data_IF_769261225442
#
_entry.id   IF_769261225442
#
_cell.length_a   1.000
_cell.length_b   1.000
_cell.length_c   1.000
_cell.angle_alpha   90.00
_cell.angle_beta   90.00
_cell.angle_gamma   90.00
#
_symmetry.space_group_name_H-M   'P 1'
#
loop_
_entity.id
_entity.type
_entity.pdbx_description
1 polymer ?
#
# COMPACT_ATOMS: atom_id res chain seq x y z
N UNK A 1 12.11 -69.49 -18.97
CA UNK A 1 13.60 -70.56 -18.29
C UNK A 1 13.41 -69.34 -16.97
N UNK A 2 12.77 -69.45 -15.94
CA UNK A 2 13.37 -70.44 -15.03
C UNK A 2 14.30 -69.23 -13.97
N UNK A 3 13.98 -68.65 -12.66
CA UNK A 3 13.96 -69.68 -11.61
C UNK A 3 14.59 -68.36 -10.73
N UNK A 4 13.87 -68.15 -9.78
CA UNK A 4 12.75 -68.68 -8.43
C UNK A 4 14.27 -68.64 -7.21
N UNK A 5 13.69 -68.05 -5.94
CA UNK A 5 13.89 -68.30 -4.86
C UNK A 5 14.07 -67.31 -3.61
N UNK A 6 13.38 -66.78 -3.00
CA UNK A 6 12.92 -67.44 -1.57
C UNK A 6 13.51 -66.83 -0.47
N UNK A 7 12.95 -66.66 0.63
CA UNK A 7 12.75 -66.34 2.00
C UNK A 7 13.86 -66.53 2.65
N UNK A 8 13.54 -65.67 4.00
CA UNK A 8 13.98 -66.26 5.38
C UNK A 8 13.64 -65.09 6.60
N UNK A 9 12.52 -65.36 7.22
CA UNK A 9 11.87 -64.74 8.57
C UNK A 9 12.97 -65.03 9.48
N UNK A 10 13.36 -64.41 10.45
CA UNK A 10 13.65 -64.52 11.79
C UNK A 10 13.09 -64.15 12.61
N UNK A 11 11.90 -64.13 13.39
CA UNK A 11 11.82 -63.74 14.95
C UNK A 11 12.18 -64.23 15.79
N UNK A 12 12.69 -63.37 16.57
CA UNK A 12 13.01 -63.61 17.92
C UNK A 12 13.37 -62.37 19.00
N UNK A 13 12.06 -62.24 19.86
CA UNK A 13 11.59 -62.36 21.07
C UNK A 13 12.89 -61.68 22.67
N UNK A 14 11.69 -60.81 22.67
CA UNK A 14 11.79 -60.35 24.39
C UNK A 14 12.62 -60.63 25.63
N UNK A 15 12.98 -59.72 26.13
CA UNK A 15 13.32 -59.72 27.00
C UNK A 15 12.74 -58.32 28.02
N UNK A 16 11.86 -58.47 29.12
CA UNK A 16 11.81 -57.34 29.74
C UNK A 16 12.58 -57.55 31.06
N UNK A 17 13.22 -56.61 31.70
CA UNK A 17 13.61 -56.17 33.25
C UNK A 17 13.23 -54.54 33.05
N UNK A 18 12.42 -54.60 34.14
CA UNK A 18 12.12 -52.90 35.04
C UNK A 18 13.57 -53.10 36.16
N UNK A 19 13.85 -51.80 36.09
CA UNK A 19 14.36 -51.24 37.22
C UNK A 19 13.69 -49.84 37.84
N UNK A 20 13.13 -49.48 38.43
CA UNK A 20 12.69 -48.58 39.35
C UNK A 20 13.51 -47.31 39.25
N UNK A 21 13.06 -46.30 40.13
CA UNK A 21 13.40 -45.06 41.14
C UNK A 21 14.86 -44.16 40.24
N UNK A 22 14.39 -43.08 40.59
CA UNK A 22 14.69 -42.19 41.72
C UNK A 22 14.49 -40.35 41.09
N UNK A 23 13.29 -40.07 41.48
CA UNK A 23 12.58 -38.80 40.58
C UNK A 23 14.20 -38.06 41.85
N UNK A 24 14.71 -37.48 41.18
CA UNK A 24 15.67 -35.81 41.50
C UNK A 24 14.81 -34.81 40.57
N UNK A 25 13.61 -34.03 41.53
CA UNK A 25 13.90 -33.01 40.97
C UNK A 25 15.09 -31.52 40.67
N UNK A 26 15.26 -31.56 39.55
CA UNK A 26 16.07 -30.17 39.22
C UNK A 26 14.71 -29.52 38.66
N UNK A 27 14.01 -28.43 39.44
CA UNK A 27 13.39 -27.62 38.59
C UNK A 27 14.60 -26.24 38.19
N UNK A 28 15.05 -26.79 36.64
CA UNK A 28 15.74 -25.28 36.07
C UNK A 28 14.40 -24.72 35.46
N UNK A 29 14.22 -23.31 36.77
CA UNK A 29 13.70 -22.80 36.36
C UNK A 29 14.48 -21.44 35.10
N UNK A 30 13.80 -22.10 33.64
CA UNK A 30 14.30 -21.13 32.71
C UNK A 30 13.44 -20.03 33.17
N UNK A 31 13.95 -19.07 33.75
CA UNK A 31 13.93 -17.35 34.03
C UNK A 31 13.49 -17.00 32.19
N UNK A 32 12.65 -17.67 31.51
CA UNK A 32 12.65 -16.74 30.51
C UNK A 32 12.34 -15.05 30.61
N UNK A 33 13.78 -14.42 30.22
CA UNK A 33 13.73 -12.98 30.31
C UNK A 33 12.89 -12.96 28.86
N UNK A 34 11.64 -13.05 29.26
CA UNK A 34 10.64 -11.68 27.68
C UNK A 34 11.78 -10.65 28.42
N UNK A 35 11.83 -10.00 27.43
CA UNK A 35 11.64 -8.68 26.94
C UNK A 35 10.23 -8.71 26.83
N UNK A 36 9.26 -7.93 27.81
CA UNK A 36 8.34 -7.28 28.19
C UNK A 36 7.98 -6.28 27.07
N UNK A 37 8.09 -6.22 26.04
CA UNK A 37 7.80 -5.18 24.84
C UNK A 37 6.42 -5.82 24.53
N UNK A 38 5.48 -4.35 24.65
CA UNK A 38 4.73 -4.79 23.27
C UNK A 38 4.43 -4.97 22.05
N UNK A 39 4.08 -5.68 21.71
CA UNK A 39 4.17 -6.17 20.00
C UNK A 39 3.19 -5.37 18.70
N UNK A 40 3.18 -4.46 18.47
CA UNK A 40 2.55 -3.64 17.31
C UNK A 40 2.40 -4.38 15.36
N UNK A 41 1.30 -4.86 15.70
CA UNK A 41 0.97 -5.13 14.21
C UNK A 41 0.43 -3.87 13.12
N UNK A 42 1.34 -3.63 12.24
CA UNK A 42 0.97 -2.68 11.15
C UNK A 42 0.89 -3.55 10.07
N UNK A 43 -0.39 -3.31 9.51
CA UNK A 43 -1.29 -3.92 8.07
C UNK A 43 -1.05 -2.57 7.61
N UNK A 44 -0.52 -2.72 6.34
CA UNK A 44 0.01 -1.35 5.32
C UNK A 44 -0.25 -1.97 3.78
N UNK A 45 -0.47 -0.42 2.99
CA UNK A 45 -0.68 -0.80 1.63
C UNK A 45 1.18 -0.43 1.21
N UNK A 46 1.62 -1.24 0.16
CA UNK A 46 3.17 -1.50 -0.05
C UNK A 46 4.23 -0.09 -0.29
N UNK A 47 3.36 1.28 -0.27
CA UNK A 47 4.40 2.21 -0.57
C UNK A 47 5.05 2.85 0.50
N UNK A 48 4.22 3.04 1.86
CA UNK A 48 5.01 3.64 3.04
C UNK A 48 5.79 2.42 3.92
N UNK A 49 6.18 0.79 3.16
CA UNK A 49 7.57 0.25 3.99
C UNK A 49 8.49 1.36 4.32
N UNK A 50 9.15 1.68 3.55
CA UNK A 50 10.41 2.35 3.87
C UNK A 50 10.87 3.06 4.91
N UNK A 51 9.68 4.01 4.65
CA UNK A 51 9.47 4.93 5.62
C UNK A 51 9.15 4.63 6.76
N UNK A 52 8.31 3.78 7.50
CA UNK A 52 7.81 2.58 8.59
C UNK A 52 9.25 2.31 9.14
N UNK A 53 10.14 1.31 8.39
CA UNK A 53 11.08 0.69 8.72
C UNK A 53 12.23 1.55 9.05
N UNK A 54 12.47 2.41 8.05
CA UNK A 54 13.84 2.70 8.27
C UNK A 54 13.58 4.42 9.49
N UNK A 55 12.77 5.34 9.26
CA UNK A 55 12.20 6.46 9.87
C UNK A 55 11.63 6.65 11.02
N UNK A 56 10.39 5.92 11.22
CA UNK A 56 9.23 6.30 11.89
C UNK A 56 9.30 5.11 13.39
N UNK A 57 9.26 4.11 12.77
CA UNK A 57 9.48 2.83 13.98
C UNK A 57 10.64 2.98 14.82
N UNK A 58 11.84 3.52 14.26
CA UNK A 58 13.13 3.63 14.98
C UNK A 58 12.83 5.02 15.68
N UNK A 59 12.35 6.55 15.20
CA UNK A 59 12.26 7.41 15.52
C UNK A 59 10.74 7.40 16.67
N UNK A 60 9.94 6.13 16.89
CA UNK A 60 9.03 6.07 17.99
C UNK A 60 9.47 5.24 18.52
N UNK A 61 10.53 4.47 18.62
CA UNK A 61 11.08 3.69 19.94
C UNK A 61 12.00 4.47 20.82
N UNK A 62 12.47 5.47 19.76
CA UNK A 62 13.36 6.83 20.85
C UNK A 62 12.65 7.19 21.76
N UNK A 63 11.57 7.39 22.22
CA UNK A 63 10.20 7.84 22.64
C UNK A 63 9.83 7.40 24.27
N UNK A 64 9.38 7.59 24.97
CA UNK A 64 8.65 7.11 26.13
C UNK A 64 7.89 5.84 26.45
N UNK A 65 7.21 6.21 25.05
CA UNK A 65 6.32 5.51 24.83
C UNK A 65 6.42 4.44 23.26
N UNK A 66 7.32 4.46 22.81
CA UNK A 66 7.76 3.55 22.38
C UNK A 66 9.08 2.05 22.55
N UNK A 67 9.86 2.98 23.29
CA UNK A 67 11.29 2.26 23.67
C UNK A 67 11.30 0.61 23.97
N UNK A 68 9.94 0.32 24.29
CA UNK A 68 9.45 -1.19 24.63
C UNK A 68 8.73 -1.81 23.43
N UNK A 69 8.61 -1.17 22.28
CA UNK A 69 7.62 -1.11 21.64
C UNK A 69 8.27 -2.21 20.35
N UNK A 70 7.73 -3.58 20.13
CA UNK A 70 8.28 -4.24 18.64
C UNK A 70 6.96 -4.06 17.37
N UNK A 71 7.89 -3.85 16.47
CA UNK A 71 6.60 -3.91 15.09
C UNK A 71 7.15 -5.54 14.64
N UNK A 72 5.40 -6.08 14.04
CA UNK A 72 4.86 -6.77 12.88
C UNK A 72 4.65 -6.21 12.17
N UNK A 73 5.31 -5.75 10.63
CA UNK A 73 4.77 -5.59 9.59
C UNK A 73 4.39 -6.33 8.46
N UNK A 74 3.00 -5.74 8.04
CA UNK A 74 2.73 -6.35 6.34
C UNK A 74 2.08 -5.62 5.69
N UNK A 75 3.15 -5.38 4.40
CA UNK A 75 3.00 -4.92 3.38
C UNK A 75 2.70 -6.01 2.65
N UNK A 76 1.92 -4.63 1.13
CA UNK A 76 1.20 -4.84 0.27
C UNK A 76 0.16 -4.21 -0.66
N UNK A 77 -0.48 -4.99 -1.63
CA UNK A 77 -1.57 -4.05 -2.04
C UNK A 77 -2.85 -4.01 -1.18
N UNK A 78 -3.17 -2.51 -1.23
CA UNK A 78 -3.74 -2.03 -0.46
C UNK A 78 -5.27 -2.93 -0.12
N UNK A 79 -6.28 -2.90 -1.39
CA UNK A 79 -7.06 -3.77 -1.09
C UNK A 79 -7.28 -5.90 -0.46
N UNK A 80 -5.43 -5.89 -0.90
CA UNK A 80 -5.79 -7.50 -0.13
C UNK A 80 -4.95 -7.21 0.88
N UNK A 81 -4.55 -6.53 1.28
CA UNK A 81 -4.47 -6.15 2.86
C UNK A 81 -5.51 -5.63 3.60
N UNK A 82 -6.56 -5.22 3.45
CA UNK A 82 -7.70 -5.03 3.36
C UNK A 82 -8.83 -6.18 3.80
N UNK A 83 -8.49 -7.02 2.63
CA UNK A 83 -9.46 -7.81 2.78
C UNK A 83 -8.68 -9.01 3.59
N UNK A 84 -7.42 -9.03 3.86
CA UNK A 84 -6.87 -10.13 4.75
C UNK A 84 -7.07 -9.72 6.05
N UNK A 85 -7.12 -8.45 6.05
CA UNK A 85 -7.51 -7.88 7.79
C UNK A 85 -8.93 -8.04 8.24
N UNK A 86 -9.72 -7.88 6.98
CA UNK A 86 -11.42 -8.35 7.64
C UNK A 86 -11.63 -10.25 7.47
N UNK A 87 -10.39 -10.91 6.87
CA UNK A 87 -10.39 -12.45 6.98
C UNK A 87 -9.62 -13.08 8.27
N UNK A 88 -9.20 -11.97 9.06
CA UNK A 88 -8.52 -12.26 10.46
C UNK A 88 -7.22 -12.02 10.37
N UNK A 89 -6.47 -11.68 9.59
CA UNK A 89 -5.40 -11.19 10.06
C UNK A 89 -5.04 -10.05 11.21
N UNK A 90 -4.46 -10.47 12.04
CA UNK A 90 -4.10 -9.35 13.17
C UNK A 90 -3.19 -8.11 12.87
N UNK A 91 -4.24 -7.30 13.15
CA UNK A 91 -4.04 -5.78 12.80
C UNK A 91 -3.69 -4.81 13.94
N UNK A 92 -3.13 -4.31 14.80
CA UNK A 92 -3.19 -3.48 15.35
C UNK A 92 -3.65 -1.80 15.12
N UNK A 93 -2.83 -1.37 14.08
CA UNK A 93 -2.58 -0.26 12.91
C UNK A 93 -2.72 -0.85 11.08
N UNK A 94 -3.89 0.02 10.83
CA UNK A 94 -3.84 -0.25 9.23
C UNK A 94 -3.63 0.94 8.71
N UNK A 95 -3.15 1.30 7.78
CA UNK A 95 -2.94 2.19 6.79
C UNK A 95 -3.24 1.43 5.49
N UNK A 96 -4.09 2.85 4.95
CA UNK A 96 -4.30 1.93 3.28
C UNK A 96 -4.12 2.76 2.14
N UNK A 97 -4.35 2.53 0.57
CA UNK A 97 -4.20 4.12 -0.10
C UNK A 97 -5.13 4.72 -0.57
N UNK A 98 -6.37 4.21 0.33
CA UNK A 98 -7.68 4.92 0.18
C UNK A 98 -8.91 4.58 1.28
N UNK A 99 -10.07 5.40 1.65
CA UNK A 99 -10.72 5.57 2.04
C UNK A 99 -11.80 3.87 2.14
N UNK A 100 -12.57 3.56 0.88
CA UNK A 100 -12.90 2.17 0.83
C UNK A 100 -12.18 1.29 1.07
N UNK A 101 -10.93 1.12 1.18
CA UNK A 101 -10.47 -0.21 1.93
C UNK A 101 -10.31 0.27 3.76
N UNK A 102 -10.26 1.26 4.55
CA UNK A 102 -10.66 1.45 5.39
C UNK A 102 -12.30 1.09 5.93
N UNK A 103 -12.86 1.66 4.87
CA UNK A 103 -14.24 1.81 5.26
C UNK A 103 -14.84 0.20 5.55
N UNK A 104 -14.21 -0.97 4.46
CA UNK A 104 -14.50 -2.32 4.45
C UNK A 104 -14.48 -3.06 6.07
N UNK A 105 -13.10 -2.33 6.59
CA UNK A 105 -13.18 -2.95 7.98
C UNK A 105 -13.78 -2.20 9.12
N UNK A 106 -14.77 -0.88 9.01
CA UNK A 106 -15.64 -0.13 9.61
C UNK A 106 -16.73 -0.99 9.13
N UNK A 107 -17.33 -1.23 8.39
CA UNK A 107 -18.18 -2.51 8.44
C UNK A 107 -17.60 -3.51 8.65
N UNK A 108 -17.31 -4.36 8.49
CA UNK A 108 -16.52 -5.07 9.36
C UNK A 108 -16.56 -5.27 10.89
N UNK A 109 -16.80 -3.98 11.88
CA UNK A 109 -16.58 -3.84 12.59
C UNK A 109 -15.33 -3.83 13.26
N UNK A 110 -14.04 -4.03 12.81
CA UNK A 110 -12.88 -4.14 13.39
C UNK A 110 -12.32 -2.33 13.48
N UNK A 111 -12.87 -1.78 12.50
CA UNK A 111 -11.71 -0.07 12.72
C UNK A 111 -13.55 0.24 13.36
N UNK A 112 -13.50 1.43 14.11
CA UNK A 112 -14.46 2.30 14.27
C UNK A 112 -14.92 3.24 13.57
N UNK A 113 -16.34 3.53 13.94
CA UNK A 113 -16.63 4.40 12.88
C UNK A 113 -16.33 5.91 12.50
N UNK A 114 -15.73 6.17 14.47
CA UNK A 114 -15.33 7.35 13.74
C UNK A 114 -14.04 7.77 13.56
N UNK A 115 -13.10 6.58 13.37
CA UNK A 115 -12.00 6.88 13.05
C UNK A 115 -11.22 8.33 12.36
N UNK A 116 -12.11 8.68 11.15
CA UNK A 116 -12.07 9.89 10.78
C UNK A 116 -12.33 11.35 11.47
N UNK A 117 -12.30 11.32 12.77
CA UNK A 117 -12.67 12.01 13.10
C UNK A 117 -12.09 13.38 14.30
N UNK A 118 -10.58 12.92 14.07
CA UNK A 118 -9.47 13.82 14.61
C UNK A 118 -9.46 14.75 12.97
N UNK A 119 -8.78 16.05 13.17
CA UNK A 119 -8.34 17.28 13.20
C UNK A 119 -7.99 17.12 11.57
N UNK A 120 -7.23 15.86 10.86
CA UNK A 120 -7.10 15.27 10.04
C UNK A 120 -8.02 14.57 8.79
N UNK A 121 -9.07 14.24 9.76
CA UNK A 121 -9.94 13.20 8.90
C UNK A 121 -10.17 11.97 8.62
N UNK A 122 -8.66 11.42 9.77
CA UNK A 122 -8.10 9.52 9.69
C UNK A 122 -7.12 10.06 8.67
N UNK A 123 -6.37 11.10 8.00
CA UNK A 123 -5.50 10.83 7.05
C UNK A 123 -4.15 11.59 7.63
N UNK A 124 -2.99 10.07 7.65
CA UNK A 124 -2.20 10.35 7.81
C UNK A 124 -0.83 11.25 6.90
N UNK A 125 -1.11 11.01 5.66
CA UNK A 125 -0.24 11.39 4.30
C UNK A 125 -0.98 12.21 3.31
N UNK A 126 -0.64 13.01 2.42
CA UNK A 126 -1.42 13.00 0.91
C UNK A 126 0.21 12.98 0.32
N UNK A 127 -0.64 12.92 -1.07
CA UNK A 127 0.11 12.57 -2.60
C UNK A 127 -0.22 12.78 -3.75
N UNK A 128 -0.16 13.07 -4.43
CA UNK A 128 -0.53 13.06 -6.21
C UNK A 128 -0.24 12.11 -6.86
N UNK A 129 -0.77 12.00 -7.48
CA UNK A 129 -0.75 11.15 -9.06
C UNK A 129 0.49 11.65 -9.75
N UNK A 130 1.36 11.10 -10.70
CA UNK A 130 2.96 11.71 -10.92
C UNK A 130 3.01 10.37 -12.06
N UNK A 131 3.45 10.41 -13.45
CA UNK A 131 4.14 10.21 -14.19
C UNK A 131 5.74 9.95 -14.13
N UNK A 132 6.17 8.64 -13.86
CA UNK A 132 7.62 8.31 -13.81
C UNK A 132 7.73 8.02 -15.03
N UNK A 133 8.72 8.47 -15.75
CA UNK A 133 9.50 8.40 -17.21
C UNK A 133 10.76 8.21 -17.27
N UNK A 134 11.39 7.06 -18.29
CA UNK A 134 12.65 6.93 -18.71
C UNK A 134 13.21 8.37 -18.36
N UNK A 135 15.12 8.66 -18.28
CA UNK A 135 15.64 9.59 -17.77
C UNK A 135 15.58 10.29 -18.88
N UNK A 136 15.60 11.66 -18.93
CA UNK A 136 15.56 12.24 -20.26
C UNK A 136 14.39 12.51 -20.83
N UNK A 137 13.15 11.57 -20.25
CA UNK A 137 11.89 11.84 -20.77
C UNK A 137 11.91 11.91 -22.36
N UNK A 138 12.66 10.46 -23.16
CA UNK A 138 12.28 10.18 -24.87
C UNK A 138 11.10 10.21 -25.35
N UNK A 139 9.99 10.06 -24.53
CA UNK A 139 8.84 10.08 -25.22
C UNK A 139 7.75 11.37 -24.95
N UNK A 140 8.67 12.18 -24.35
CA UNK A 140 8.28 13.66 -24.14
C UNK A 140 6.47 13.39 -23.12
N UNK A 141 6.70 13.04 -22.45
CA UNK A 141 5.33 12.61 -21.42
C UNK A 141 5.53 13.76 -20.49
N UNK A 142 4.28 14.63 -20.61
CA UNK A 142 4.39 15.78 -19.95
C UNK A 142 2.57 16.04 -19.13
N UNK A 143 1.70 14.96 -19.55
CA UNK A 143 0.56 15.11 -19.41
C UNK A 143 -0.31 13.60 -19.37
N UNK A 144 -1.27 13.55 -18.85
CA UNK A 144 -2.16 12.17 -18.76
C UNK A 144 -2.54 11.75 -20.60
N UNK A 145 -2.56 13.08 -21.54
CA UNK A 145 -2.74 13.03 -22.54
C UNK A 145 -1.65 11.89 -23.54
N UNK A 146 -0.68 12.43 -23.32
CA UNK A 146 0.41 11.28 -23.67
C UNK A 146 0.51 9.62 -23.76
N UNK A 147 -0.31 9.34 -22.82
CA UNK A 147 -0.30 7.58 -22.62
C UNK A 147 -1.19 7.35 -23.26
N UNK A 148 -2.28 8.28 -23.84
CA UNK A 148 -2.75 7.46 -24.63
C UNK A 148 -2.56 7.36 -26.15
N UNK A 149 -1.04 7.75 -26.72
CA UNK A 149 -0.63 8.14 -27.88
C UNK A 149 -0.14 5.94 -28.23
N UNK A 150 0.39 5.53 -29.01
CA UNK A 150 -0.24 4.33 -29.96
C UNK A 150 1.30 3.81 -29.50
N UNK A 151 2.41 4.64 -29.20
CA UNK A 151 3.87 4.11 -29.18
C UNK A 151 4.19 4.46 -27.65
N UNK A 152 3.24 4.42 -26.71
CA UNK A 152 3.94 4.98 -25.38
C UNK A 152 3.42 3.34 -24.90
N UNK A 153 4.61 2.90 -23.94
CA UNK A 153 4.01 1.71 -23.38
C UNK A 153 4.28 1.84 -21.71
N UNK A 154 2.99 1.80 -21.03
CA UNK A 154 2.05 2.16 -19.73
C UNK A 154 2.17 1.00 -19.05
N UNK A 155 2.62 1.69 -17.65
CA UNK A 155 2.64 0.46 -16.73
C UNK A 155 1.70 1.08 -15.34
N UNK A 156 1.10 0.27 -14.91
CA UNK A 156 -0.14 0.49 -13.78
C UNK A 156 0.13 -0.54 -12.93
N UNK A 157 -0.46 0.00 -12.16
CA UNK A 157 -0.65 -1.42 -11.04
C UNK A 157 -2.39 -1.95 -11.03
N UNK A 158 -2.76 -3.24 -10.77
CA UNK A 158 -4.18 -3.84 -11.17
C UNK A 158 -4.74 -3.08 -10.13
N UNK A 159 -6.16 -2.30 -10.61
CA UNK A 159 -6.91 -1.57 -10.06
C UNK A 159 -7.68 -2.51 -8.88
N UNK A 160 -8.03 -4.02 -9.36
CA UNK A 160 -9.15 -4.89 -8.51
C UNK A 160 -8.29 -4.94 -7.12
N UNK A 161 -6.63 -4.83 -7.12
CA UNK A 161 -5.95 -5.28 -5.87
C UNK A 161 -5.63 -3.77 -5.01
N UNK A 162 -4.70 -2.83 -6.04
CA UNK A 162 -4.21 -1.42 -5.74
C UNK A 162 -4.97 -0.31 -5.92
N UNK A 163 -5.26 0.15 -4.61
CA UNK A 163 -5.51 1.16 -4.41
C UNK A 163 -4.76 2.49 -4.99
N UNK A 164 -3.75 2.19 -4.97
CA UNK A 164 -2.70 2.80 -5.84
C UNK A 164 -3.62 3.12 -7.42
N UNK A 165 -4.00 2.20 -8.23
CA UNK A 165 -4.29 2.04 -9.20
C UNK A 165 -5.58 3.00 -9.37
N UNK A 166 -6.76 3.17 -8.58
CA UNK A 166 -7.49 3.93 -8.10
C UNK A 166 -7.34 4.58 -8.70
N UNK A 167 -6.54 5.91 -7.80
CA UNK A 167 -6.20 6.96 -7.62
C UNK A 167 -5.99 6.86 -9.19
N UNK A 168 -4.61 6.50 -9.68
CA UNK A 168 -4.25 6.87 -11.16
C UNK A 168 -5.47 6.59 -12.39
N UNK A 169 -5.83 5.50 -12.21
CA UNK A 169 -7.72 5.94 -13.13
C UNK A 169 -8.49 7.39 -12.84
N UNK A 170 -8.69 7.90 -11.24
CA UNK A 170 -8.85 8.86 -11.14
C UNK A 170 -8.57 10.19 -11.63
N UNK A 171 -6.95 10.04 -11.56
CA UNK A 171 -6.17 11.32 -11.68
C UNK A 171 -6.56 11.16 -13.20
N UNK A 172 -6.25 10.47 -14.54
CA UNK A 172 -6.60 10.37 -15.81
C UNK A 172 -7.98 10.73 -16.18
N UNK A 173 -8.95 10.35 -15.10
CA UNK A 173 -10.33 10.24 -15.94
C UNK A 173 -10.56 11.66 -15.32
N UNK A 174 -9.99 12.64 -14.15
CA UNK A 174 -10.35 13.72 -13.78
C UNK A 174 -9.71 14.51 -14.76
N UNK A 175 -8.83 14.41 -14.96
CA UNK A 175 -7.83 15.44 -15.67
C UNK A 175 -8.95 16.13 -17.35
N UNK A 176 -9.35 14.67 -17.64
CA UNK A 176 -10.47 14.79 -19.18
C UNK A 176 -11.44 15.77 -18.49
N UNK A 177 -11.89 15.70 -17.40
CA UNK A 177 -13.03 15.88 -16.88
C UNK A 177 -12.91 17.39 -17.09
N UNK A 178 -11.76 17.82 -16.15
CA UNK A 178 -10.90 19.37 -16.16
C UNK A 178 -11.24 19.99 -17.46
N UNK A 179 -10.84 19.32 -18.56
CA UNK A 179 -10.70 19.80 -19.84
C UNK A 179 -12.08 20.23 -20.74
N UNK A 180 -13.18 19.62 -19.64
CA UNK A 180 -14.71 19.80 -20.01
C UNK A 180 -15.11 18.89 -21.13
N UNK A 181 -14.17 17.81 -20.94
CA UNK A 181 -15.21 16.10 -21.82
C UNK A 181 -16.01 15.82 -20.94
N UNK A 182 -16.94 15.35 -21.68
CA UNK A 182 -17.95 14.64 -20.93
C UNK A 182 -17.63 13.43 -19.84
N UNK A 183 -18.54 12.67 -19.41
CA UNK A 183 -18.15 11.47 -18.59
C UNK A 183 -17.45 10.52 -19.50
N UNK A 184 -18.64 10.46 -20.72
CA UNK A 184 -18.45 9.36 -21.64
C UNK A 184 -17.29 9.25 -22.36
N UNK A 185 -16.43 10.43 -23.19
CA UNK A 185 -15.25 11.05 -23.41
C UNK A 185 -14.45 10.30 -22.26
N UNK A 186 -14.28 11.04 -21.10
CA UNK A 186 -13.39 10.65 -20.10
C UNK A 186 -13.44 8.94 -20.01
N UNK A 187 -14.02 8.19 -20.05
CA UNK A 187 -14.69 6.64 -19.70
C UNK A 187 -13.69 6.33 -21.19
N UNK A 188 -13.97 6.69 -22.22
CA UNK A 188 -13.33 6.07 -23.54
C UNK A 188 -11.75 6.35 -23.95
N UNK A 189 -11.37 7.66 -22.67
CA UNK A 189 -9.92 7.95 -22.80
C UNK A 189 -9.24 6.78 -22.03
N UNK A 190 -9.93 6.89 -21.34
CA UNK A 190 -9.35 5.76 -19.61
C UNK A 190 -9.00 4.89 -20.46
N UNK A 191 -10.27 4.12 -21.26
CA UNK A 191 -9.39 2.85 -21.99
C UNK A 191 -8.96 2.97 -23.04
N UNK A 192 -8.75 3.68 -23.59
CA UNK A 192 -7.46 3.96 -24.92
C UNK A 192 -6.03 3.86 -23.66
N UNK A 193 -5.49 4.21 -22.66
CA UNK A 193 -4.71 4.24 -21.54
C UNK A 193 -4.36 2.86 -21.26
N UNK A 194 -5.66 2.38 -20.86
CA UNK A 194 -5.47 1.11 -20.07
C UNK A 194 -5.47 -0.16 -21.67
N UNK A 195 -5.69 0.16 -22.80
CA UNK A 195 -5.13 -0.24 -23.71
C UNK A 195 -3.78 -0.62 -23.90
N UNK A 196 -3.29 0.44 -23.91
CA UNK A 196 -1.47 0.51 -23.81
C UNK A 196 -0.92 0.30 -22.35
N UNK A 197 -1.05 -0.27 -21.56
CA UNK A 197 -0.59 -0.66 -20.52
C UNK A 197 -0.68 -2.36 -20.55
N UNK A 198 0.66 -2.05 -20.51
CA UNK A 198 1.21 -3.60 -21.22
C UNK A 198 1.35 -4.58 -19.65
N UNK A 199 1.51 -3.57 -18.49
CA UNK A 199 1.85 -4.73 -17.03
C UNK A 199 0.72 -4.09 -16.40
N UNK A 200 0.48 -4.85 -15.27
CA UNK A 200 -0.68 -4.44 -14.50
C UNK A 200 0.02 -5.27 -13.09
N UNK A 201 0.88 -5.01 -12.27
CA UNK A 201 1.31 -5.44 -10.89
C UNK A 201 0.19 -5.58 -10.22
N UNK A 202 0.51 -6.53 -9.19
CA UNK A 202 -0.38 -6.31 -7.63
C UNK A 202 -0.61 -4.93 -7.02
N UNK A 203 0.68 -4.65 -7.12
CA UNK A 203 0.78 -2.98 -6.15
C UNK A 203 1.89 -2.18 -6.71
N UNK A 204 1.78 -1.00 -6.18
CA UNK A 204 2.58 0.05 -6.85
C UNK A 204 4.09 -0.36 -6.45
N UNK A 205 4.10 -0.88 -5.38
CA UNK A 205 6.11 -1.40 -5.54
C UNK A 205 6.08 -2.06 -6.39
N UNK A 206 5.14 -3.05 -6.89
CA UNK A 206 6.16 -3.68 -7.61
C UNK A 206 5.63 -3.40 -9.17
N UNK A 207 4.92 -2.69 -9.48
CA UNK A 207 4.89 -1.71 -11.25
C UNK A 207 6.23 -1.11 -10.62
N UNK A 208 6.56 -0.12 -9.61
CA UNK A 208 7.73 0.72 -9.66
C UNK A 208 8.94 -0.47 -10.01
N UNK A 209 9.28 -1.58 -9.23
CA UNK A 209 10.23 -3.02 -9.43
C UNK A 209 10.13 -3.08 -10.97
N UNK A 210 8.95 -3.29 -12.04
CA UNK A 210 8.93 -4.19 -12.99
C UNK A 210 9.20 -2.48 -13.72
N UNK A 211 9.02 -1.07 -13.46
CA UNK A 211 9.51 -0.01 -14.47
C UNK A 211 11.05 -0.18 -14.33
N UNK A 212 11.55 -0.24 -12.76
CA UNK A 212 12.98 -0.06 -12.84
C UNK A 212 14.18 -1.08 -13.32
N UNK A 213 13.18 -2.73 -13.67
CA UNK A 213 14.13 -3.47 -14.61
C UNK A 213 14.30 -3.00 -15.69
N UNK A 214 13.48 -2.07 -16.46
CA UNK A 214 13.70 -1.69 -17.70
C UNK A 214 11.99 -1.96 -18.93
N UNK A 215 10.76 -2.20 -18.00
CA UNK A 215 9.82 -2.14 -18.85
C UNK A 215 8.80 -0.79 -18.85
N UNK A 216 8.56 -0.98 -20.06
CA UNK A 216 7.73 0.35 -20.34
C UNK A 216 8.38 1.77 -20.34
N UNK A 217 7.49 2.58 -21.09
CA UNK A 217 7.69 4.13 -21.00
C UNK A 217 7.56 5.15 -20.16
N UNK A 218 6.35 4.82 -19.49
CA UNK A 218 5.95 5.30 -18.38
C UNK A 218 5.11 4.61 -17.00
N UNK A 219 5.65 5.06 -15.83
CA UNK A 219 4.72 4.41 -14.94
C UNK A 219 3.63 5.60 -14.07
N UNK A 220 2.66 5.03 -14.06
CA UNK A 220 1.98 6.10 -13.40
C UNK A 220 1.71 5.39 -11.93
N UNK A 221 1.94 6.60 -11.33
CA UNK A 221 2.34 6.20 -9.56
C UNK A 221 2.01 7.72 -8.82
N UNK A 222 2.82 7.27 -7.50
CA UNK A 222 2.45 8.28 -6.81
C UNK A 222 4.03 9.71 -6.66
N UNK A 223 3.54 10.64 -5.96
CA UNK A 223 4.73 11.77 -6.15
C UNK A 223 5.89 11.00 -4.92
N UNK A 224 5.34 10.44 -3.83
CA UNK A 224 6.16 9.86 -3.00
C UNK A 224 7.34 9.07 -3.63
N UNK A 225 6.76 8.09 -4.46
CA UNK A 225 6.72 6.95 -5.04
C UNK A 225 8.34 7.08 -5.98
N UNK A 226 8.21 8.63 -6.74
CA UNK A 226 9.19 8.84 -7.46
C UNK A 226 10.34 9.45 -7.12
N UNK A 227 10.17 10.39 -5.92
CA UNK A 227 10.72 11.07 -5.24
C UNK A 227 12.21 9.67 -4.39
N UNK A 228 11.21 9.04 -3.70
CA UNK A 228 12.12 7.92 -2.97
C UNK A 228 12.84 7.03 -3.86
N UNK A 229 12.30 6.44 -4.90
CA UNK A 229 12.80 6.04 -6.15
C UNK A 229 14.14 7.11 -6.25
N UNK A 230 14.39 7.98 -6.72
CA UNK A 230 15.37 9.12 -6.89
C UNK A 230 16.56 8.99 -5.98
N UNK A 231 15.97 8.77 -4.83
CA UNK A 231 16.55 9.37 -3.52
C UNK A 231 17.16 7.54 -3.54
N UNK A 232 16.72 6.77 -3.85
CA UNK A 232 17.37 5.39 -3.52
C UNK A 232 18.12 4.96 -5.03
N UNK A 233 18.18 5.99 -5.74
CA UNK A 233 19.41 6.02 -6.69
C UNK A 233 19.18 5.26 -7.97
N UNK A 234 17.57 4.94 -8.53
CA UNK A 234 17.00 4.31 -9.54
C UNK A 234 17.09 5.50 -10.99
N UNK A 235 17.27 5.37 -11.93
CA UNK A 235 17.57 6.40 -12.89
C UNK A 235 15.78 6.01 -13.36
N UNK A 236 15.39 7.37 -12.93
CA UNK A 236 14.09 8.00 -13.15
C UNK A 236 13.91 9.05 -13.67
N UNK A 237 13.44 9.75 -14.43
CA UNK A 237 12.39 11.23 -14.35
C UNK A 237 11.09 11.27 -14.13
N UNK A 238 10.52 12.13 -13.26
CA UNK A 238 9.30 12.42 -13.21
C UNK A 238 8.58 13.73 -14.08
N UNK A 239 7.58 13.34 -14.05
CA UNK A 239 5.91 14.46 -14.74
C UNK A 239 5.20 14.94 -13.38
N UNK A 240 5.03 15.65 -13.15
CA UNK A 240 3.77 16.17 -12.10
C UNK A 240 2.61 16.56 -13.18
N UNK A 241 1.30 16.15 -13.71
CA UNK A 241 0.91 16.58 -14.70
C UNK A 241 -0.25 17.73 -13.90
N UNK A 242 0.32 19.02 -14.65
CA UNK A 242 -0.73 20.43 -14.38
C UNK A 242 -2.18 19.81 -13.66
N UNK A 243 -2.68 19.14 -14.34
CA UNK A 243 -4.29 18.77 -13.55
C UNK A 243 -4.11 17.69 -12.95
N UNK A 244 -4.26 16.77 -11.76
CA UNK A 244 -3.97 15.80 -11.36
C UNK A 244 -4.64 15.85 -10.09
N UNK A 245 -4.58 14.57 -9.36
CA UNK A 245 -5.50 14.63 -8.27
C UNK A 245 -4.71 14.20 -6.77
N UNK A 246 -5.42 14.99 -5.48
CA UNK A 246 -4.92 14.95 -4.42
C UNK A 246 -5.29 13.12 -3.75
N UNK A 247 -3.87 12.73 -3.70
CA UNK A 247 -3.98 11.52 -2.65
C UNK A 247 -3.95 11.69 -1.19
N UNK A 248 -5.21 11.10 -0.73
CA UNK A 248 -5.32 10.95 0.63
C UNK A 248 -4.87 9.43 1.39
N UNK A 249 -4.22 9.43 2.07
CA UNK A 249 -4.19 8.14 2.72
C UNK A 249 -4.65 8.39 4.10
N UNK A 250 -5.54 7.05 4.57
CA UNK A 250 -6.20 7.08 5.40
C UNK A 250 -5.12 6.65 6.61
N UNK A 251 -5.45 6.12 7.66
CA UNK A 251 -5.03 5.59 8.83
C UNK A 251 -5.44 5.18 10.20
N UNK A 252 -5.81 4.28 10.76
CA UNK A 252 -6.68 3.98 11.99
C UNK A 252 -5.93 3.11 13.17
N UNK A 253 -6.50 2.61 14.41
CA UNK A 253 -6.26 1.68 14.91
C UNK A 253 -7.58 0.81 15.09
N UNK A 254 -7.26 -0.69 15.00
CA UNK A 254 -8.38 -1.27 15.52
C UNK A 254 -8.77 -1.45 16.87
N UNK A 255 -10.36 -1.99 17.00
CA UNK A 255 -10.82 -1.99 18.59
C UNK A 255 -10.36 -2.36 19.11
N UNK A 256 -9.68 -3.82 18.85
CA UNK A 256 -9.09 -4.78 19.71
C UNK A 256 -7.31 -4.40 20.40
N UNK A 257 -7.05 -3.37 19.51
CA UNK A 257 -5.35 -2.66 19.75
C UNK A 257 -5.05 -2.12 21.13
N UNK A 258 -3.59 -2.51 20.93
CA UNK A 258 -3.39 -2.27 22.73
C UNK A 258 -2.78 -0.80 22.77
N UNK A 259 -2.85 -0.19 23.57
CA UNK A 259 -2.75 1.27 23.93
C UNK A 259 -1.45 1.88 23.34
N UNK A 260 -0.56 1.29 23.01
CA UNK A 260 0.48 1.88 22.61
C UNK A 260 0.31 2.11 20.80
N UNK A 261 -0.82 1.56 20.35
CA UNK A 261 -1.03 1.62 18.91
C UNK A 261 -1.26 2.68 18.50
N UNK A 262 -2.45 3.34 19.58
CA UNK A 262 -2.90 4.57 19.50
C UNK A 262 -1.58 6.00 19.60
N UNK A 263 -1.03 5.66 20.58
CA UNK A 263 0.55 6.62 20.65
C UNK A 263 1.53 6.47 20.01
N UNK A 264 1.40 5.17 19.02
CA UNK A 264 2.24 5.34 17.84
C UNK A 264 1.34 6.20 16.29
N UNK A 265 0.32 5.89 16.42
CA UNK A 265 -0.82 6.96 15.33
C UNK A 265 -0.49 8.30 15.22
N UNK A 266 -0.86 8.84 17.19
CA UNK A 266 -0.56 10.07 17.67
C UNK A 266 0.93 10.58 17.33
N UNK A 267 1.98 9.73 17.41
CA UNK A 267 3.46 10.10 17.09
C UNK A 267 3.52 10.11 15.71
N UNK A 268 2.87 9.85 14.68
CA UNK A 268 2.64 10.06 13.28
C UNK A 268 2.70 11.15 12.99
N UNK A 269 1.10 11.73 13.63
CA UNK A 269 1.16 13.00 13.47
C UNK A 269 1.92 14.30 14.16
N UNK A 270 2.87 13.77 15.00
CA UNK A 270 3.81 15.07 15.55
C UNK A 270 4.74 15.39 14.48
N UNK A 271 5.60 16.76 14.80
CA UNK A 271 6.47 17.20 14.15
C UNK A 271 7.63 15.99 13.43
N UNK A 272 8.02 15.74 14.11
CA UNK A 272 8.62 14.61 13.65
C UNK A 272 8.46 13.25 12.94
N UNK A 273 7.35 12.83 12.88
CA UNK A 273 6.53 12.09 12.22
C UNK A 273 6.17 12.34 10.70
N UNK A 274 5.79 13.51 11.02
CA UNK A 274 5.52 14.01 9.42
C UNK A 274 6.67 14.47 8.72
N UNK A 275 7.79 15.07 9.50
CA UNK A 275 9.24 15.32 8.82
C UNK A 275 9.92 14.16 7.99
N UNK A 276 9.59 12.95 9.20
CA UNK A 276 10.10 11.88 8.30
C UNK A 276 9.52 11.37 7.09
N UNK A 277 7.69 11.48 7.08
CA UNK A 277 7.43 11.14 6.27
C UNK A 277 7.65 12.03 5.05
N UNK A 278 7.71 13.70 5.15
CA UNK A 278 8.35 14.78 3.99
C UNK A 278 9.65 14.23 3.40
N UNK A 279 10.73 13.60 4.32
CA UNK A 279 12.20 13.41 3.72
C UNK A 279 11.59 12.41 3.00
N UNK A 280 10.64 11.46 2.96
CA UNK A 280 10.62 9.98 1.98
C UNK A 280 9.79 10.51 0.91
N UNK A 281 8.98 11.61 0.84
CA UNK A 281 8.55 12.60 -0.50
C UNK A 281 7.21 12.60 -0.30
N UNK A 282 6.13 11.97 0.78
CA UNK A 282 4.99 12.64 1.40
C UNK A 282 5.31 13.75 1.67
N UNK A 283 3.53 14.29 0.90
CA UNK A 283 3.01 15.43 1.53
C UNK A 283 2.56 15.75 2.59
N UNK A 284 2.79 16.39 4.11
CA UNK A 284 2.37 15.98 5.17
C UNK A 284 1.20 17.01 5.50
N UNK A 285 0.20 16.83 6.18
CA UNK A 285 -1.08 16.73 6.69
C UNK A 285 -0.53 18.16 7.69
N UNK A 286 0.39 18.21 8.55
CA UNK A 286 0.58 19.14 9.26
C UNK A 286 0.84 19.90 9.16
N UNK A 287 0.10 21.32 9.22
CA UNK A 287 0.23 22.30 8.78
C UNK A 287 1.85 23.31 9.10
N UNK A 288 2.39 22.97 10.34
CA UNK A 288 3.81 23.75 10.49
C UNK A 288 4.45 22.68 9.75
N UNK A 289 4.40 21.61 9.48
CA UNK A 289 5.29 20.54 8.61
C UNK A 289 5.70 21.29 7.05
N UNK A 290 3.71 20.86 6.80
CA UNK A 290 3.52 21.68 5.44
C UNK A 290 4.33 22.80 4.60
N UNK A 291 3.96 24.09 6.03
CA UNK A 291 4.50 24.91 5.54
C UNK A 291 6.26 25.18 5.34
N UNK A 292 6.87 24.04 5.69
CA UNK A 292 8.47 24.20 6.03
C UNK A 292 8.91 23.49 4.79
N UNK A 293 7.99 21.99 4.19
CA UNK A 293 8.18 21.77 3.34
C UNK A 293 7.63 22.13 1.16
N UNK A 294 7.02 23.38 1.49
CA UNK A 294 6.51 23.78 0.39
C UNK A 294 6.97 23.99 -0.93
N UNK A 295 8.07 23.92 -0.60
CA UNK A 295 8.92 24.26 -1.77
C UNK A 295 9.61 23.05 -2.53
N UNK A 296 9.26 21.63 -1.60
CA UNK A 296 9.39 20.40 -2.05
C UNK A 296 8.74 19.71 -2.74
N UNK A 297 6.71 20.34 -2.03
CA UNK A 297 5.78 19.97 -3.05
C UNK A 297 4.99 20.94 -3.50
N UNK A 298 5.53 21.45 -4.49
CA UNK A 298 4.66 22.44 -4.89
C UNK A 298 3.16 22.22 -5.64
N UNK A 299 2.43 22.88 -5.47
CA UNK A 299 0.99 22.65 -5.96
C UNK A 299 0.22 22.54 -7.20
N UNK A 300 0.12 21.81 -7.60
CA UNK A 300 -0.25 21.27 -8.76
C UNK A 300 -1.71 22.72 -9.73
N UNK A 301 -1.35 23.42 -10.45
CA UNK A 301 -2.11 24.02 -10.83
C UNK A 301 -3.46 24.04 -11.49
N UNK A 302 -4.36 22.43 -11.52
CA UNK A 302 -5.42 21.99 -11.36
C UNK A 302 -4.90 20.68 -10.62
N UNK A 303 -4.71 20.93 -9.13
CA UNK A 303 -5.31 19.87 -8.73
C UNK A 303 -6.26 19.82 -8.32
N UNK A 304 -7.16 18.74 -8.19
CA UNK A 304 -8.41 18.41 -7.92
C UNK A 304 -8.83 16.72 -6.90
N UNK A 305 -10.05 16.87 -6.20
CA UNK A 305 -10.11 16.06 -5.34
C UNK A 305 -11.12 15.17 -5.49
N UNK A 306 -11.20 13.67 -5.03
CA UNK A 306 -12.33 12.42 -5.04
C UNK A 306 -13.66 13.10 -4.80
N UNK A 307 -13.68 14.42 -3.85
CA UNK A 307 -14.63 14.85 -3.31
C UNK A 307 -15.50 15.77 -4.62
N UNK A 308 -14.71 16.21 -6.02
CA UNK A 308 -15.23 17.10 -6.63
C UNK A 308 -15.95 15.63 -7.58
N UNK A 309 -15.68 14.92 -7.29
CA UNK A 309 -16.65 13.45 -7.95
C UNK A 309 -17.87 12.36 -7.01
N UNK A 310 -18.26 13.50 -5.91
CA UNK A 310 -18.81 12.91 -4.59
C UNK A 310 -18.23 12.29 -3.70
N UNK A 311 -17.21 12.14 -3.61
CA UNK A 311 -16.37 10.87 -2.86
C UNK A 311 -16.35 9.71 -3.53
N UNK A 312 -15.67 8.51 -2.50
CA UNK A 312 -15.09 7.26 -2.83
C UNK A 312 -16.65 6.64 -2.54
N UNK A 313 -17.86 7.19 -1.86
CA UNK A 313 -18.89 6.60 -1.60
C UNK A 313 -19.77 6.35 -3.10
N UNK A 314 -19.34 7.59 -4.27
CA UNK A 314 -20.14 7.81 -5.26
C UNK A 314 -18.89 7.39 -6.28
N UNK A 315 -18.21 6.95 -6.33
CA UNK A 315 -16.99 6.22 -7.11
C UNK A 315 -17.15 4.92 -7.21
N UNK A 316 -16.83 4.35 -6.01
CA UNK A 316 -16.27 3.10 -5.67
C UNK A 316 -17.33 2.18 -6.88
N UNK A 317 -18.48 2.13 -6.54
CA UNK A 317 -19.15 1.40 -7.38
C UNK A 317 -19.19 1.25 -8.65
N UNK A 318 -19.36 2.37 -9.11
CA UNK A 318 -19.82 2.82 -10.85
C UNK A 318 -18.08 2.51 -11.54
N UNK A 319 -17.22 2.65 -10.58
CA UNK A 319 -16.00 2.67 -11.13
C UNK A 319 -15.50 1.11 -11.30
N UNK A 320 -15.70 0.78 -9.62
CA UNK A 320 -14.83 -0.29 -9.43
C UNK A 320 -15.18 -1.75 -8.95
N UNK A 321 -16.58 -1.37 -8.58
CA UNK A 321 -17.05 -2.47 -8.42
C UNK A 321 -17.35 -3.85 -9.36
N UNK A 322 -17.50 -4.72 -9.25
CA UNK A 322 -18.38 -6.53 -9.58
C UNK A 322 -18.53 -5.95 -11.31
N UNK A 323 -19.17 -4.84 -11.44
CA UNK A 323 -20.16 -4.13 -12.60
C UNK A 323 -19.54 -2.72 -12.99
N UNK A 324 -18.60 -2.64 -12.17
CA UNK A 324 -17.41 -1.13 -12.60
C UNK A 324 -17.19 -0.63 -14.08
N UNK A 325 -17.25 0.09 -14.79
CA UNK A 325 -17.01 0.34 -16.01
C UNK A 325 -15.49 0.31 -16.28
N UNK A 326 -14.65 0.61 -15.31
CA UNK A 326 -13.54 0.09 -15.20
C UNK A 326 -13.13 -1.60 -15.43
N UNK A 327 -13.75 -2.30 -14.76
CA UNK A 327 -13.68 -3.81 -14.37
C UNK A 327 -13.99 -4.35 -15.47
N UNK A 328 -15.13 -3.69 -16.18
CA UNK A 328 -15.72 -4.44 -17.33
C UNK A 328 -14.58 -3.65 -18.55
N UNK A 329 -13.82 -2.95 -18.75
CA UNK A 329 -12.97 -2.50 -19.71
C UNK A 329 -12.04 -3.57 -19.68
N UNK A 330 -10.99 -3.75 -18.16
CA UNK A 330 -10.09 -4.82 -17.57
C UNK A 330 -11.03 -6.20 -18.73
N UNK A 331 -11.63 -6.21 -17.85
CA UNK A 331 -12.19 -7.74 -18.72
C UNK A 331 -12.22 -7.49 -20.09
N UNK A 332 -12.61 -6.89 -20.58
CA UNK A 332 -12.44 -6.45 -22.48
C UNK A 332 -11.50 -6.60 -22.87
N UNK A 333 -10.30 -6.46 -22.38
CA UNK A 333 -8.88 -6.23 -22.39
C UNK A 333 -8.47 -7.71 -22.04
N UNK A 334 -8.60 -8.54 -21.49
CA UNK A 334 -8.50 -9.88 -20.76
C UNK A 334 -7.25 -9.77 -19.51
N UNK A 335 -7.40 -8.05 -19.01
CA UNK A 335 -6.80 -8.41 -17.93
C UNK A 335 -7.07 -9.07 -16.62
N UNK A 336 -6.33 -9.45 -15.41
CA UNK A 336 -6.99 -9.70 -14.78
C UNK A 336 -8.04 -8.77 -13.23
N UNK A 337 -8.64 -8.73 -13.20
CA UNK A 337 -10.16 -8.54 -12.19
C UNK A 337 -10.27 -9.21 -10.99
N UNK A 338 -9.45 -9.91 -10.41
CA UNK A 338 -9.87 -10.61 -9.47
C UNK A 338 -8.62 -11.13 -8.51
#
# INVERSE_FOLDING_TARGET
MSKGKKKRHSRRLVARLGIAAVALGATVGIAACGSSGSSLSLVAYSTPQQVYEQSLEPAFKKTSDGKDVNFSNSFGASGDQSRAVESGQPADVVEFSLQPDMQRLVDAGIVSADWDQNQYKGIVTDSVVTLMVRPGNPKHITSFDDLAKPDVDVIDPNPATSGGARWNIMAIYGSQIAEGKSPAEAQAFVKQVLANTSVQDSSARDSLNTFSSGKGDVLVGYENDAIQAKKDGIELDYVTPASTILIENPIAVTKDAPSEAQKFVDFLYTDQGQQDFADAGYRPVVKSVADKNASKFPTPSGLFTIAEFGGWSKVSDPFFGDNGWVIQAENDLGNPTS
#
